data_IF_116894138359
#
_entry.id   IF_116894138359
#
_cell.length_a   1.000
_cell.length_b   1.000
_cell.length_c   1.000
_cell.angle_alpha   90.00
_cell.angle_beta   90.00
_cell.angle_gamma   90.00
#
_symmetry.space_group_name_H-M   'P 1'
#
loop_
_entity.id
_entity.type
_entity.pdbx_description
1 polymer ?
#
# COMPACT_ATOMS: atom_id res chain seq x y z
N UNK A 1 22.63 6.01 -18.69
CA UNK A 1 21.45 7.08 -18.22
C UNK A 1 20.61 6.17 -17.55
N UNK A 2 19.93 6.15 -16.46
CA UNK A 2 18.77 4.82 -16.08
C UNK A 2 17.89 4.70 -17.17
N UNK A 3 17.29 4.00 -17.96
CA UNK A 3 16.39 4.09 -18.62
C UNK A 3 14.36 3.72 -17.67
N UNK A 4 14.30 4.69 -17.94
CA UNK A 4 12.68 4.64 -17.16
C UNK A 4 11.94 3.38 -17.98
N UNK A 5 10.94 2.54 -17.51
CA UNK A 5 10.67 1.75 -17.46
C UNK A 5 8.92 1.25 -17.74
N UNK A 6 8.91 2.57 -16.61
CA UNK A 6 6.95 3.21 -16.52
C UNK A 6 7.02 4.43 -15.57
N UNK A 7 6.35 4.78 -15.56
CA UNK A 7 6.35 6.36 -15.09
C UNK A 7 4.82 6.38 -14.86
N UNK A 8 4.16 7.06 -13.58
CA UNK A 8 3.14 7.27 -13.23
C UNK A 8 3.18 9.10 -12.79
N UNK A 9 2.61 9.61 -13.34
CA UNK A 9 2.49 11.42 -12.99
C UNK A 9 1.43 11.81 -12.69
N UNK A 10 0.45 10.64 -12.95
CA UNK A 10 -0.86 11.23 -12.12
C UNK A 10 -1.44 12.61 -12.94
N UNK A 11 -1.23 12.64 -14.33
CA UNK A 11 -1.64 13.86 -14.99
C UNK A 11 -2.89 13.27 -15.60
N UNK A 12 -3.32 12.09 -15.79
CA UNK A 12 -4.56 11.59 -15.94
C UNK A 12 -5.41 11.59 -14.39
N UNK A 13 -6.73 11.95 -14.47
CA UNK A 13 -7.30 12.17 -13.45
C UNK A 13 -7.96 10.31 -13.26
N UNK A 14 -7.68 9.71 -14.04
CA UNK A 14 -8.47 7.99 -14.04
C UNK A 14 -6.78 7.57 -13.79
N UNK A 15 -6.67 6.92 -12.47
CA UNK A 15 -5.62 6.11 -11.93
C UNK A 15 -5.90 4.93 -12.00
N UNK A 16 -7.11 4.85 -12.72
CA UNK A 16 -7.69 3.22 -12.44
C UNK A 16 -7.37 2.14 -14.06
N UNK A 17 -6.26 2.63 -14.92
CA UNK A 17 -5.26 2.36 -15.96
C UNK A 17 -4.30 1.61 -15.61
N UNK A 18 -3.72 2.22 -14.36
CA UNK A 18 -2.98 1.44 -13.76
C UNK A 18 -2.71 0.88 -12.30
N UNK A 19 -3.94 1.28 -11.83
CA UNK A 19 -4.14 0.91 -10.53
C UNK A 19 -5.92 0.08 -9.92
N UNK A 20 -5.55 -0.53 -9.34
CA UNK A 20 -6.88 -1.45 -8.49
C UNK A 20 -7.66 -0.81 -7.17
N UNK A 21 -8.55 -0.49 -6.83
CA UNK A 21 -8.69 -0.01 -5.41
C UNK A 21 -8.94 -1.40 -5.09
N UNK A 22 -8.60 -1.71 -3.93
CA UNK A 22 -8.96 -2.72 -2.69
C UNK A 22 -10.09 -2.28 -1.85
N UNK A 23 -11.06 -2.92 -1.99
CA UNK A 23 -12.01 -2.58 -0.68
C UNK A 23 -12.35 -3.72 0.50
N UNK A 24 -12.21 -3.02 1.39
CA UNK A 24 -13.05 -4.23 2.67
C UNK A 24 -11.70 -3.72 3.63
N UNK A 25 -12.06 -4.69 5.01
CA UNK A 25 -11.19 -4.15 6.02
C UNK A 25 -9.86 -5.65 6.47
N UNK A 26 -9.94 -6.68 5.00
CA UNK A 26 -9.07 -8.01 5.13
C UNK A 26 -9.83 -9.03 5.18
N UNK A 27 -11.11 -8.84 5.44
CA UNK A 27 -11.63 -10.18 6.30
C UNK A 27 -12.14 -10.59 4.86
N UNK A 28 -12.29 -10.38 3.69
CA UNK A 28 -12.67 -10.80 2.37
C UNK A 28 -11.61 -11.42 1.57
N UNK A 29 -10.61 -11.34 2.70
CA UNK A 29 -9.28 -12.07 1.78
C UNK A 29 -8.82 -13.01 3.23
N UNK A 30 -9.06 -13.11 4.12
CA UNK A 30 -8.92 -14.08 5.25
C UNK A 30 -8.17 -13.64 6.21
N UNK A 31 -8.14 -12.21 6.11
CA UNK A 31 -6.98 -11.60 7.51
C UNK A 31 -7.52 -10.05 7.63
N UNK A 32 -8.61 -10.34 8.66
CA UNK A 32 -9.47 -9.63 9.30
C UNK A 32 -8.72 -8.50 9.77
N UNK A 33 -9.11 -6.88 9.84
CA UNK A 33 -7.91 -6.05 10.11
C UNK A 33 -6.75 -5.85 9.33
N UNK A 34 -6.67 -6.70 7.98
CA UNK A 34 -5.19 -6.59 7.49
C UNK A 34 -3.79 -7.43 7.93
N UNK A 35 -4.30 -8.30 9.26
CA UNK A 35 -3.36 -8.69 10.05
C UNK A 35 -2.61 -8.20 10.75
N UNK A 36 -3.03 -6.75 10.79
CA UNK A 36 -2.50 -5.40 11.58
C UNK A 36 -3.02 -4.62 12.35
N UNK A 37 -4.40 -5.43 13.28
CA UNK A 37 -5.43 -4.52 13.90
C UNK A 37 -6.00 -3.44 13.35
N UNK A 38 -5.89 -2.91 11.99
CA UNK A 38 -6.07 -1.82 11.24
C UNK A 38 -7.50 -1.76 11.37
N UNK A 39 -8.13 -0.57 11.94
CA UNK A 39 -9.28 0.09 12.38
C UNK A 39 -10.26 0.70 11.26
N UNK A 40 -9.45 1.06 10.05
CA UNK A 40 -10.33 1.14 8.86
C UNK A 40 -11.01 0.40 7.68
N UNK A 41 -11.87 0.66 7.15
CA UNK A 41 -12.70 0.07 5.67
C UNK A 41 -12.01 0.77 5.05
N UNK A 42 -11.34 -0.12 3.45
CA UNK A 42 -10.96 0.65 2.83
C UNK A 42 -12.06 0.50 1.75
N UNK A 43 -12.24 1.82 0.70
CA UNK A 43 -13.39 2.09 -0.22
C UNK A 43 -12.76 2.41 -1.42
N UNK A 44 -13.57 2.52 -2.43
CA UNK A 44 -12.88 2.75 -3.84
C UNK A 44 -13.79 4.28 -4.29
N UNK A 45 -14.46 5.16 -2.90
CA UNK A 45 -15.16 6.23 -2.80
C UNK A 45 -14.04 7.34 -3.08
N UNK A 46 -14.50 8.40 -3.97
CA UNK A 46 -13.81 9.62 -4.63
C UNK A 46 -13.36 10.83 -3.47
N UNK A 47 -14.20 10.77 -2.18
CA UNK A 47 -13.69 10.76 -0.81
C UNK A 47 -11.96 10.70 -0.67
N UNK A 48 -11.89 9.26 -0.65
CA UNK A 48 -11.10 8.70 -0.05
C UNK A 48 -9.31 8.61 -0.87
N UNK A 49 -10.25 7.80 -2.42
CA UNK A 49 -8.87 8.01 -3.48
C UNK A 49 -9.44 9.19 -4.86
N UNK A 50 -8.24 10.49 -4.95
CA UNK A 50 -9.01 11.01 -5.97
C UNK A 50 -7.26 11.54 -6.77
N UNK A 51 -7.62 11.91 -8.19
CA UNK A 51 -6.47 12.79 -8.81
C UNK A 51 -6.67 13.99 -8.94
N UNK A 52 -5.61 15.08 -8.30
CA UNK A 52 -5.92 16.61 -8.60
C UNK A 52 -4.67 16.83 -8.80
N UNK A 53 -4.69 17.75 -9.48
CA UNK A 53 -3.06 18.42 -9.73
C UNK A 53 -1.75 17.85 -10.08
N UNK A 54 -2.04 16.75 -10.73
CA UNK A 54 -1.22 15.72 -11.20
C UNK A 54 -0.57 14.97 -9.47
N UNK A 55 -1.21 14.64 -8.46
CA UNK A 55 -1.25 13.99 -7.85
C UNK A 55 -2.57 13.10 -7.25
N UNK A 56 -1.86 11.75 -6.90
CA UNK A 56 -2.61 10.77 -6.49
C UNK A 56 -3.22 11.42 -5.24
N UNK A 57 -4.27 11.38 -4.42
CA UNK A 57 -4.46 11.88 -3.04
C UNK A 57 -4.97 10.33 -2.77
N UNK A 58 -4.66 9.93 -1.29
CA UNK A 58 -5.46 8.40 -0.51
C UNK A 58 -5.76 9.32 0.64
N UNK A 59 -6.85 9.52 1.40
CA UNK A 59 -7.31 10.32 2.33
C UNK A 59 -8.02 9.71 3.43
N UNK A 60 -7.47 9.68 4.14
CA UNK A 60 -8.44 8.83 5.77
C UNK A 60 -9.40 9.45 6.08
N UNK A 61 -10.71 9.12 6.43
CA UNK A 61 -11.37 9.90 7.20
C UNK A 61 -12.24 9.28 8.08
N UNK A 62 -13.03 9.88 9.41
CA UNK A 62 -13.54 9.73 10.21
C UNK A 62 -14.86 9.81 9.76
N UNK A 63 -15.16 8.79 9.31
CA UNK A 63 -17.43 8.26 8.67
C UNK A 63 -17.38 6.69 9.16
N UNK A 64 -18.70 6.79 8.98
CA UNK A 64 -19.07 5.45 9.48
C UNK A 64 -19.22 4.51 7.84
N UNK A 65 -18.77 2.99 7.81
CA UNK A 65 -19.23 2.80 6.63
C UNK A 65 -19.02 1.15 6.94
N UNK A 66 -20.11 0.29 7.15
CA UNK A 66 -19.68 -1.30 7.08
C UNK A 66 -19.07 -1.67 8.28
N UNK A 67 -19.50 -1.23 9.62
CA UNK A 67 -19.41 -0.99 11.00
C UNK A 67 -18.05 -0.33 11.35
N UNK A 68 -17.37 0.46 10.39
CA UNK A 68 -15.87 0.46 10.86
C UNK A 68 -16.10 2.21 10.90
N UNK A 69 -15.27 3.05 12.10
CA UNK A 69 -15.52 4.36 12.33
C UNK A 69 -14.83 5.18 10.95
N UNK A 70 -13.80 4.72 10.41
CA UNK A 70 -12.72 5.16 9.80
C UNK A 70 -13.21 4.61 8.43
N UNK A 71 -13.00 5.02 7.25
CA UNK A 71 -11.91 4.67 5.73
C UNK A 71 -11.01 5.21 5.38
N UNK A 72 -10.50 4.62 4.56
CA UNK A 72 -9.14 4.97 3.51
C UNK A 72 -9.26 4.76 2.07
N UNK A 73 -8.03 5.10 1.60
CA UNK A 73 -8.05 3.82 0.32
C UNK A 73 -6.79 3.02 0.13
N UNK A 74 -6.59 2.07 -0.61
CA UNK A 74 -5.75 0.80 -0.65
C UNK A 74 -5.71 0.25 -2.13
N UNK A 75 -4.67 0.87 -3.02
CA UNK A 75 -4.88 0.82 -4.13
C UNK A 75 -3.07 -0.35 -4.39
N UNK A 76 -3.58 -0.69 -5.36
CA UNK A 76 -2.31 -1.89 -6.31
C UNK A 76 -2.48 -2.31 -7.64
N UNK A 77 -1.10 -2.40 -8.11
CA UNK A 77 -0.64 -2.62 -9.43
C UNK A 77 -1.09 -3.57 -10.59
N UNK A 78 -1.68 -5.04 -9.64
CA UNK A 78 -1.59 -6.22 -10.02
C UNK A 78 -2.09 -6.36 -10.68
N UNK A 79 -1.62 -7.08 -11.82
CA UNK A 79 -2.68 -7.57 -13.11
C UNK A 79 -2.44 -6.28 -14.49
N UNK A 80 -1.56 -5.21 -14.03
CA UNK A 80 -1.79 -4.30 -14.67
C UNK A 80 -0.36 -3.64 -15.20
N UNK A 81 0.66 -3.18 -13.17
CA UNK A 81 1.67 -3.18 -13.83
C UNK A 81 2.63 -4.08 -13.33
N UNK A 82 3.28 -4.91 -13.57
CA UNK A 82 4.20 -5.80 -12.79
C UNK A 82 5.88 -5.52 -13.50
N UNK A 83 7.02 -5.49 -11.96
CA UNK A 83 8.28 -5.42 -11.88
C UNK A 83 8.78 -6.37 -12.03
N UNK A 84 9.61 -7.12 -13.10
CA UNK A 84 9.48 -8.19 -13.30
C UNK A 84 11.77 -8.36 -13.05
N UNK A 85 12.42 -7.00 -13.08
CA UNK A 85 13.85 -7.38 -13.23
C UNK A 85 14.44 -6.33 -12.15
N UNK A 86 15.43 -6.60 -12.15
CA UNK A 86 16.42 -5.77 -11.16
C UNK A 86 15.95 -4.04 -11.34
N UNK A 87 16.02 -2.77 -10.98
CA UNK A 87 15.71 -1.72 -11.16
C UNK A 87 15.32 -0.70 -9.68
N UNK A 88 15.41 0.07 -10.01
CA UNK A 88 15.44 1.73 -9.17
C UNK A 88 13.88 2.03 -9.15
N UNK A 89 13.27 1.76 -7.71
CA UNK A 89 11.81 2.91 -7.64
C UNK A 89 12.11 3.85 -7.37
N UNK A 90 11.28 4.71 -7.67
CA UNK A 90 11.86 6.78 -6.65
C UNK A 90 10.03 6.77 -6.82
N UNK A 91 9.70 6.89 -5.55
CA UNK A 91 8.25 7.41 -5.69
C UNK A 91 8.45 9.10 -4.88
N UNK A 92 7.79 9.67 -5.42
CA UNK A 92 7.80 11.33 -4.25
C UNK A 92 6.34 11.36 -3.84
N UNK A 93 6.41 11.52 -2.33
CA UNK A 93 4.85 11.52 -1.35
C UNK A 93 5.44 12.08 -0.58
N UNK A 94 3.84 12.59 -0.09
CA UNK A 94 3.87 13.27 1.18
C UNK A 94 2.92 12.63 2.25
N UNK A 95 3.52 12.67 3.63
CA UNK A 95 2.96 11.72 4.62
C UNK A 95 1.79 12.27 5.06
N UNK A 96 0.30 11.55 5.50
CA UNK A 96 0.04 12.48 6.24
C UNK A 96 0.44 12.47 7.51
N UNK A 97 0.02 13.39 8.89
CA UNK A 97 0.55 13.32 10.16
C UNK A 97 -0.36 13.34 10.81
N UNK A 98 -0.07 12.75 11.68
CA UNK A 98 -1.22 12.68 13.13
C UNK A 98 -1.26 11.32 14.10
N UNK A 99 -1.57 11.00 15.36
CA UNK A 99 -1.59 9.74 15.80
C UNK A 99 -2.63 9.05 15.27
N UNK A 100 -1.87 7.47 14.88
CA UNK A 100 -2.73 6.57 14.06
C UNK A 100 -2.66 6.36 12.73
N UNK A 101 -2.15 7.57 11.96
CA UNK A 101 -1.26 7.16 11.07
C UNK A 101 -0.98 6.65 10.19
N UNK A 102 -1.08 5.71 9.20
CA UNK A 102 0.32 5.04 8.71
C UNK A 102 -0.06 4.61 7.48
N UNK A 103 0.72 5.45 6.78
CA UNK A 103 0.57 5.11 5.37
C UNK A 103 2.50 4.47 4.98
N UNK A 104 1.95 3.43 4.10
CA UNK A 104 3.11 3.08 3.41
C UNK A 104 2.71 2.70 1.99
N UNK A 105 4.08 2.33 1.43
CA UNK A 105 4.11 2.40 0.08
C UNK A 105 5.19 0.85 0.20
N UNK A 106 5.04 0.21 -0.81
CA UNK A 106 5.30 -1.43 -0.55
C UNK A 106 5.29 -2.08 -1.89
N UNK A 107 5.87 -3.25 -1.77
CA UNK A 107 5.41 -4.10 -3.12
C UNK A 107 5.03 -5.86 -2.74
N UNK A 108 4.24 -6.26 -3.18
CA UNK A 108 3.70 -8.07 -2.80
C UNK A 108 3.90 -8.74 -3.98
N UNK A 109 4.17 -9.96 -4.16
CA UNK A 109 4.55 -10.89 -5.41
C UNK A 109 3.42 -10.61 -5.77
N UNK A 110 3.31 -10.62 -7.59
CA UNK A 110 2.00 -10.79 -8.56
C UNK A 110 1.11 -11.70 -8.11
N UNK A 111 2.66 -12.99 -8.05
CA UNK A 111 2.10 -14.51 -7.87
C UNK A 111 3.05 -15.14 -6.80
N UNK A 112 2.38 -15.75 -5.96
CA UNK A 112 2.68 -16.62 -4.80
C UNK A 112 3.92 -17.70 -4.74
N UNK A 113 4.57 -17.85 -5.80
CA UNK A 113 5.13 -19.01 -6.22
C UNK A 113 5.77 -19.88 -5.39
N UNK A 114 6.36 -18.98 -4.06
CA UNK A 114 7.26 -19.97 -2.76
C UNK A 114 5.96 -20.44 -1.64
N UNK A 115 4.68 -19.52 -2.27
CA UNK A 115 3.46 -19.97 -1.03
C UNK A 115 3.12 -18.54 -0.46
N UNK A 116 2.03 -19.00 0.55
CA UNK A 116 1.23 -17.30 1.00
C UNK A 116 3.02 -16.78 1.93
N UNK A 117 2.28 -15.59 2.46
CA UNK A 117 3.15 -14.69 2.81
C UNK A 117 3.25 -15.15 4.05
N UNK A 118 4.65 -15.30 4.48
CA UNK A 118 5.98 -14.31 4.00
C UNK A 118 6.45 -14.96 3.16
N UNK A 119 6.40 -16.17 2.65
CA UNK A 119 7.42 -17.41 1.85
C UNK A 119 7.49 -16.63 0.55
N UNK A 120 6.34 -16.12 -0.33
CA UNK A 120 7.38 -15.23 -1.10
C UNK A 120 7.63 -13.69 -1.06
N UNK A 121 7.85 -13.53 -0.26
CA UNK A 121 8.51 -11.95 0.48
C UNK A 121 7.46 -10.70 0.45
N UNK A 122 7.65 -9.58 0.71
CA UNK A 122 6.91 -8.34 0.96
C UNK A 122 7.82 -7.32 0.98
N UNK A 123 8.41 -6.07 0.32
CA UNK A 123 8.95 -4.99 0.34
C UNK A 123 8.21 -3.71 0.59
N UNK A 124 8.81 -3.15 1.77
CA UNK A 124 8.35 -2.19 1.99
C UNK A 124 9.66 -1.13 2.03
N UNK A 125 8.94 0.04 0.64
CA UNK A 125 9.61 0.75 0.27
C UNK A 125 9.91 2.16 0.95
N UNK A 126 8.51 1.72 1.80
CA UNK A 126 8.50 3.32 2.75
C UNK A 126 7.56 3.47 3.44
N UNK A 127 7.51 3.14 4.93
CA UNK A 127 6.18 3.10 5.83
C UNK A 127 6.75 4.56 6.74
N UNK A 128 5.34 5.24 7.23
CA UNK A 128 5.71 6.15 7.89
C UNK A 128 4.40 6.26 9.36
N UNK A 129 4.97 6.16 10.67
CA UNK A 129 3.88 6.39 11.64
C UNK A 129 3.85 7.86 11.55
N UNK A 130 2.73 8.45 11.52
CA UNK A 130 2.33 9.86 11.53
C UNK A 130 2.34 10.38 12.81
N UNK A 131 2.80 9.84 13.82
CA UNK A 131 3.21 10.41 15.38
C UNK A 131 4.65 10.25 15.45
N UNK A 132 5.24 9.89 13.93
CA UNK A 132 6.49 10.62 14.08
C UNK A 132 6.99 11.02 12.78
N UNK A 133 7.29 11.84 12.30
CA UNK A 133 7.16 12.20 10.83
C UNK A 133 8.60 12.16 10.56
N UNK A 134 9.57 12.07 11.72
CA UNK A 134 11.34 11.57 11.00
C UNK A 134 11.95 10.71 10.61
N UNK A 135 11.09 9.76 10.81
CA UNK A 135 11.37 8.47 10.38
C UNK A 135 10.77 7.31 9.48
N UNK A 136 11.32 6.95 8.19
CA UNK A 136 10.93 6.52 7.27
C UNK A 136 11.66 5.38 7.61
N UNK A 137 10.69 3.92 7.71
CA UNK A 137 10.80 2.56 7.90
C UNK A 137 10.84 2.06 6.05
N UNK A 138 12.00 0.89 6.13
CA UNK A 138 11.85 0.13 5.44
C UNK A 138 12.50 -0.96 5.31
N UNK A 139 11.58 -1.83 5.02
CA UNK A 139 11.34 -3.35 5.45
C UNK A 139 11.75 -3.74 4.77
N UNK A 140 11.86 -5.41 4.66
CA UNK A 140 11.63 -6.88 3.76
C UNK A 140 11.46 -7.99 4.69
N UNK A 141 10.19 -8.06 4.11
CA UNK A 141 9.84 -9.66 4.90
C UNK A 141 9.88 -10.97 4.71
N UNK A 142 10.30 -12.17 5.02
CA UNK A 142 10.76 -13.13 4.41
C UNK A 142 9.90 -14.26 5.59
N UNK A 143 10.41 -15.22 5.27
CA UNK A 143 10.22 -16.48 5.94
C UNK A 143 9.50 -17.88 5.01
N UNK A 144 9.22 -19.79 5.78
CA UNK A 144 8.72 -19.98 5.11
C UNK A 144 7.32 -19.86 5.62
N UNK A 145 6.50 -19.44 6.09
CA UNK A 145 5.05 -19.06 6.94
C UNK A 145 4.74 -18.53 8.00
N UNK A 146 3.98 -17.58 8.66
CA UNK A 146 3.62 -16.93 9.79
C UNK A 146 5.02 -17.18 11.02
N UNK A 147 4.33 -18.19 11.13
CA UNK A 147 5.32 -18.55 12.79
C UNK A 147 6.61 -18.85 12.46
N UNK A 148 7.41 -18.76 11.21
CA UNK A 148 8.58 -18.56 10.80
C UNK A 148 9.27 -16.90 9.90
N UNK A 149 8.10 -16.58 10.05
CA UNK A 149 8.70 -15.15 9.84
C UNK A 149 9.64 -14.19 10.20
N UNK A 150 10.36 -13.78 9.54
CA UNK A 150 11.78 -13.07 9.38
C UNK A 150 11.36 -11.65 8.58
N UNK A 151 12.34 -10.09 9.43
CA UNK A 151 12.43 -9.39 8.49
C UNK A 151 13.70 -8.74 8.70
N UNK A 152 13.99 -7.43 7.73
CA UNK A 152 15.49 -6.50 8.11
C UNK A 152 15.17 -5.50 7.26
N UNK A 153 15.09 -4.84 8.20
CA UNK A 153 15.11 -3.48 7.56
C UNK A 153 14.88 -2.58 8.93
N UNK A 154 14.45 -0.81 8.91
CA UNK A 154 14.21 -0.19 9.88
C UNK A 154 14.35 0.96 9.55
#
# INVERSE_FOLDING_TARGET
MDKVIWLDDFTETNYSNNWTSIIGNGAEYGIPGWGNNEKQYYTNSVNNIFVINGCLRITPLNEYVEGFNYTSGKLETKNKVDFTHPGKISVKFRSPEGVGMWPAIWMMPTESIYGGWPASGEIDLGEIRGDNMQEILSTIHYGSDPSNHKYMGG
#
